data_IF_390088677422
#
_entry.id   IF_390088677422
#
_cell.length_a   1.000
_cell.length_b   1.000
_cell.length_c   1.000
_cell.angle_alpha   90.00
_cell.angle_beta   90.00
_cell.angle_gamma   90.00
#
_symmetry.space_group_name_H-M   'P 1'
#
loop_
_entity.id
_entity.type
_entity.pdbx_description
1 polymer ?
#
# COMPACT_ATOMS: atom_id res chain seq x y z
N UNK A 1 -17.06 4.48 10.77
CA UNK A 1 -17.78 3.54 11.37
C UNK A 1 -18.71 3.69 11.82
N UNK A 2 -19.93 3.06 11.28
CA UNK A 2 -21.54 2.53 11.39
C UNK A 2 -21.50 1.33 12.30
N UNK A 3 -22.05 1.45 13.52
CA UNK A 3 -22.34 0.19 14.41
C UNK A 3 -24.00 0.30 14.39
N UNK A 4 -24.52 -0.68 14.37
CA UNK A 4 -26.13 -0.85 14.36
C UNK A 4 -26.53 -1.24 15.73
N UNK A 5 -27.94 -1.51 15.63
CA UNK A 5 -28.45 -1.84 17.23
C UNK A 5 -27.71 -2.50 18.72
N UNK A 6 -26.57 -1.18 18.72
CA UNK A 6 -26.01 -1.04 20.14
C UNK A 6 -27.50 -0.18 21.02
N UNK A 7 -28.04 -1.89 22.51
CA UNK A 7 -29.08 -0.87 23.15
C UNK A 7 -28.51 0.76 23.77
N UNK A 8 -29.41 1.81 24.15
CA UNK A 8 -29.21 2.70 24.80
C UNK A 8 -28.97 2.55 26.11
N UNK A 9 -29.02 1.52 26.75
CA UNK A 9 -28.84 1.51 27.90
C UNK A 9 -28.20 -0.28 28.06
N UNK A 10 -27.11 -1.03 28.73
CA UNK A 10 -26.57 -2.02 29.00
C UNK A 10 -26.62 -2.48 30.52
N UNK A 11 -27.66 -3.71 30.29
CA UNK A 11 -27.65 -4.49 31.96
C UNK A 11 -26.52 -5.54 32.20
N UNK A 12 -26.12 -5.63 33.35
CA UNK A 12 -25.53 -6.01 33.53
C UNK A 12 -25.72 -6.60 35.16
N UNK A 13 -26.33 -7.92 34.92
CA UNK A 13 -27.13 -9.32 35.76
C UNK A 13 -25.85 -9.16 36.97
N UNK A 14 -26.38 -9.14 37.95
CA UNK A 14 -25.53 -9.60 39.54
C UNK A 14 -25.41 -10.98 38.93
N UNK A 15 -23.65 -10.90 39.80
CA UNK A 15 -23.14 -11.64 39.36
C UNK A 15 -22.14 -12.28 41.10
N UNK A 16 -22.32 -13.55 41.14
CA UNK A 16 -21.66 -13.64 42.71
C UNK A 16 -19.96 -13.98 42.36
N UNK A 17 -19.14 -13.35 42.79
CA UNK A 17 -18.07 -13.45 42.52
C UNK A 17 -17.24 -14.37 43.32
N UNK A 18 -16.81 -15.24 43.16
CA UNK A 18 -16.13 -16.29 44.62
C UNK A 18 -14.38 -15.67 44.42
N UNK A 19 -14.36 -15.38 46.16
CA UNK A 19 -12.35 -15.34 46.39
C UNK A 19 -12.18 -15.91 46.71
N UNK A 20 -11.62 -15.87 47.70
CA UNK A 20 -10.60 -16.97 48.72
C UNK A 20 -11.62 -18.13 49.37
N UNK A 21 -10.61 -19.35 50.18
CA UNK A 21 -10.85 -19.88 51.04
C UNK A 21 -11.16 -19.44 52.35
N UNK A 22 -12.29 -19.70 53.05
CA UNK A 22 -12.13 -19.44 54.75
C UNK A 22 -11.14 -20.13 55.12
N UNK A 23 -10.34 -19.46 56.12
CA UNK A 23 -9.42 -19.46 56.91
C UNK A 23 -7.76 -19.27 56.33
N UNK A 24 -7.90 -18.55 55.27
CA UNK A 24 -6.78 -17.69 54.57
C UNK A 24 -5.97 -16.57 55.36
N UNK A 25 -4.99 -15.97 55.65
CA UNK A 25 -4.71 -15.10 56.30
C UNK A 25 -5.50 -13.59 56.29
N UNK A 26 -5.56 -12.84 56.62
CA UNK A 26 -6.71 -11.99 56.85
C UNK A 26 -5.85 -10.63 55.92
N UNK A 27 -4.97 -10.41 55.57
CA UNK A 27 -4.09 -9.58 54.72
C UNK A 27 -4.59 -10.00 53.17
N UNK A 28 -4.87 -11.30 52.79
CA UNK A 28 -4.92 -11.92 51.56
C UNK A 28 -6.38 -11.66 51.38
N UNK A 29 -7.14 -11.34 52.51
CA UNK A 29 -8.70 -11.31 51.82
C UNK A 29 -9.01 -9.77 52.20
N UNK A 30 -8.13 -8.84 52.71
CA UNK A 30 -8.09 -7.57 52.67
C UNK A 30 -7.29 -7.32 50.78
N UNK A 31 -6.58 -7.95 50.81
CA UNK A 31 -6.49 -7.49 49.04
C UNK A 31 -7.15 -8.20 48.06
N UNK A 32 -8.24 -8.80 48.24
CA UNK A 32 -9.12 -9.21 47.40
C UNK A 32 -10.54 -7.84 47.56
N UNK A 33 -11.00 -7.79 48.79
CA UNK A 33 -11.48 -6.81 49.25
C UNK A 33 -11.12 -5.12 48.71
N UNK A 34 -9.82 -4.84 48.49
CA UNK A 34 -9.48 -3.77 47.66
C UNK A 34 -9.81 -3.70 46.75
N UNK A 35 -9.29 -4.68 45.96
CA UNK A 35 -9.46 -5.20 44.44
C UNK A 35 -10.25 -4.78 43.75
N UNK A 36 -11.68 -4.90 44.49
CA UNK A 36 -13.36 -5.21 44.32
C UNK A 36 -13.65 -4.25 44.73
N UNK A 37 -13.10 -3.62 45.89
CA UNK A 37 -14.20 -2.22 46.41
C UNK A 37 -14.97 -2.53 47.37
N UNK A 38 -14.78 -3.78 47.69
CA UNK A 38 -16.02 -4.00 48.84
C UNK A 38 -15.12 -4.10 50.38
N UNK A 39 -16.30 -3.90 51.39
CA UNK A 39 -16.35 -4.36 52.60
C UNK A 39 -16.37 -5.38 53.45
N UNK A 40 -15.67 -5.79 54.79
CA UNK A 40 -16.11 -7.13 55.26
C UNK A 40 -17.58 -7.31 55.66
N UNK A 41 -18.40 -6.59 55.07
CA UNK A 41 -20.15 -6.60 55.32
C UNK A 41 -20.66 -7.30 53.97
N UNK A 42 -19.98 -6.95 52.57
CA UNK A 42 -20.51 -7.64 51.75
C UNK A 42 -20.25 -9.19 51.43
N UNK A 43 -18.94 -9.42 52.39
CA UNK A 43 -18.74 -10.75 52.03
C UNK A 43 -19.70 -12.11 52.53
N UNK A 44 -19.68 -12.96 52.21
CA UNK A 44 -20.81 -14.32 52.91
C UNK A 44 -19.73 -15.48 52.49
N UNK A 45 -20.23 -16.78 53.27
CA UNK A 45 -19.81 -17.77 52.93
C UNK A 45 -20.28 -18.69 52.52
N UNK A 46 -19.78 -19.27 50.98
CA UNK A 46 -20.46 -20.44 50.06
C UNK A 46 -19.69 -21.71 50.32
N UNK A 47 -20.70 -22.72 50.70
CA UNK A 47 -19.96 -23.85 50.66
C UNK A 47 -19.75 -24.35 48.90
N UNK A 48 -18.58 -25.45 48.61
CA UNK A 48 -18.77 -25.82 47.31
C UNK A 48 -17.68 -26.66 47.30
N UNK A 49 -17.96 -28.03 46.28
CA UNK A 49 -16.74 -28.96 46.39
C UNK A 49 -15.42 -29.12 46.56
N UNK A 50 -15.29 -28.02 46.49
CA UNK A 50 -13.93 -27.64 46.76
C UNK A 50 -13.40 -26.72 48.33
N UNK A 51 -14.64 -27.04 49.12
CA UNK A 51 -14.36 -25.87 50.50
C UNK A 51 -15.19 -24.69 50.83
N UNK A 52 -14.76 -24.44 51.81
CA UNK A 52 -15.63 -23.29 51.78
C UNK A 52 -14.71 -21.72 51.45
N UNK A 53 -15.47 -21.13 50.65
CA UNK A 53 -14.60 -19.98 49.76
C UNK A 53 -15.71 -18.42 50.84
N UNK A 54 -14.55 -17.18 50.52
CA UNK A 54 -15.61 -15.88 50.81
C UNK A 54 -16.34 -15.76 49.36
N UNK A 55 -17.45 -15.62 49.37
CA UNK A 55 -18.19 -14.74 47.84
C UNK A 55 -18.70 -13.41 48.00
N UNK A 56 -19.03 -12.69 47.38
CA UNK A 56 -19.80 -10.95 47.34
C UNK A 56 -20.61 -11.73 46.02
N UNK A 57 -21.67 -10.21 46.39
CA UNK A 57 -23.07 -10.31 45.07
C UNK A 57 -22.39 -9.36 44.35
N UNK A 58 -22.03 -9.25 43.61
CA UNK A 58 -21.85 -7.92 42.39
C UNK A 58 -23.18 -7.42 42.02
N UNK A 59 -24.12 -6.66 42.37
CA UNK A 59 -24.81 -5.99 42.31
C UNK A 59 -25.35 -5.93 40.98
N UNK A 60 -26.45 -5.57 40.16
CA UNK A 60 -26.52 -5.75 39.13
C UNK A 60 -26.40 -3.99 38.61
N UNK A 61 -25.74 -4.20 37.36
CA UNK A 61 -25.84 -2.52 37.14
C UNK A 61 -26.62 -1.88 35.60
N UNK A 62 -27.17 -0.71 35.69
CA UNK A 62 -27.15 -0.23 34.10
C UNK A 62 -26.27 0.91 34.03
N UNK A 63 -25.85 0.79 32.78
CA UNK A 63 -24.82 1.71 32.35
C UNK A 63 -25.29 2.12 30.94
N UNK A 64 -25.24 3.58 30.85
CA UNK A 64 -25.57 3.93 29.75
C UNK A 64 -24.81 3.78 28.89
N UNK A 65 -24.96 3.51 27.07
CA UNK A 65 -24.34 2.87 26.35
C UNK A 65 -23.29 4.29 25.78
N UNK A 66 -23.74 5.86 25.78
CA UNK A 66 -23.53 6.90 25.83
C UNK A 66 -22.10 7.14 26.61
N UNK A 67 -22.30 6.85 28.35
CA UNK A 67 -21.13 7.14 28.89
C UNK A 67 -20.17 5.53 28.47
N UNK A 68 -20.19 4.44 28.48
CA UNK A 68 -19.19 3.89 27.67
C UNK A 68 -18.77 4.12 26.48
N UNK A 69 -19.51 4.49 25.24
CA UNK A 69 -18.63 5.47 24.57
C UNK A 69 -17.69 6.13 24.21
N UNK A 70 -18.29 7.32 24.91
CA UNK A 70 -17.47 7.96 25.54
C UNK A 70 -15.99 7.57 25.85
N UNK A 71 -15.79 6.71 26.65
CA UNK A 71 -14.22 6.08 27.54
C UNK A 71 -14.02 5.01 26.32
N UNK A 72 -14.41 4.35 25.69
CA UNK A 72 -13.87 3.65 24.50
C UNK A 72 -13.95 4.01 23.39
N UNK A 73 -14.49 5.31 22.62
CA UNK A 73 -13.69 5.47 21.62
C UNK A 73 -12.86 6.34 21.24
N UNK A 74 -12.04 6.79 22.37
CA UNK A 74 -11.01 7.69 22.29
C UNK A 74 -10.04 6.24 22.12
N UNK A 75 -10.18 5.18 22.88
CA UNK A 75 -9.16 3.90 22.95
C UNK A 75 -9.54 3.46 22.00
N UNK A 76 -10.24 2.88 21.28
CA UNK A 76 -10.67 2.36 19.70
C UNK A 76 -9.94 3.18 18.63
N UNK A 77 -9.85 4.52 18.83
CA UNK A 77 -8.82 5.15 18.04
C UNK A 77 -7.84 5.33 18.26
N UNK A 78 -7.37 5.20 19.58
CA UNK A 78 -6.15 5.27 19.84
C UNK A 78 -5.30 3.86 19.27
N UNK A 79 -5.98 3.00 18.93
CA UNK A 79 -5.65 1.63 18.93
C UNK A 79 -5.16 0.86 17.31
N UNK A 80 -5.87 1.99 16.55
CA UNK A 80 -5.45 1.87 15.09
C UNK A 80 -3.78 1.74 15.15
N UNK A 81 -3.41 0.86 14.32
CA UNK A 81 -1.61 0.61 13.97
C UNK A 81 -1.50 1.24 12.66
N UNK A 82 -0.77 2.24 12.64
CA UNK A 82 -0.46 2.57 11.04
C UNK A 82 0.84 2.37 10.77
N UNK A 83 1.11 1.75 9.29
CA UNK A 83 2.50 1.22 8.83
C UNK A 83 3.36 1.98 9.05
N UNK A 84 2.87 3.31 8.25
CA UNK A 84 3.69 4.44 8.63
C UNK A 84 3.05 5.91 9.02
N UNK A 85 3.31 6.40 9.76
CA UNK A 85 2.54 7.74 10.74
C UNK A 85 3.16 9.13 10.64
N UNK A 86 2.98 10.38 10.95
CA UNK A 86 3.46 11.50 10.78
C UNK A 86 3.40 12.59 12.41
N UNK A 87 3.32 12.85 12.52
CA UNK A 87 3.14 14.31 13.24
C UNK A 87 3.33 15.47 12.67
N UNK A 88 2.56 16.43 12.63
CA UNK A 88 1.99 17.87 11.88
C UNK A 88 1.64 19.10 13.31
N UNK A 89 2.01 19.77 12.66
CA UNK A 89 2.14 20.89 13.55
C UNK A 89 2.88 20.69 14.75
N UNK A 90 2.39 21.33 15.84
CA UNK A 90 2.67 21.49 17.38
C UNK A 90 2.30 19.98 18.04
N UNK A 91 1.46 19.24 17.49
CA UNK A 91 0.77 17.81 18.31
C UNK A 91 1.67 17.03 18.36
N UNK A 92 1.37 16.26 19.25
CA UNK A 92 1.97 14.86 19.50
C UNK A 92 1.45 13.66 18.89
N UNK A 93 0.30 13.90 18.45
CA UNK A 93 -0.27 12.99 17.90
C UNK A 93 0.11 12.35 16.80
N UNK A 94 0.66 11.36 16.45
CA UNK A 94 1.34 10.27 15.58
C UNK A 94 -0.04 9.40 14.96
N UNK A 95 -0.14 10.28 13.64
CA UNK A 95 -1.27 9.41 12.49
C UNK A 95 -0.97 9.16 11.05
N UNK A 96 -1.68 8.45 10.46
CA UNK A 96 -1.39 8.07 9.37
C UNK A 96 -1.18 9.40 8.33
N UNK A 97 -2.07 10.54 8.36
CA UNK A 97 -2.17 11.80 7.96
C UNK A 97 -2.87 12.81 9.02
N UNK A 98 -2.45 13.90 8.77
CA UNK A 98 -3.18 14.88 9.68
C UNK A 98 -4.81 14.86 9.90
N UNK A 99 -5.12 14.02 11.28
CA UNK A 99 -6.58 14.23 11.68
C UNK A 99 -7.15 15.67 11.96
N UNK A 100 -7.75 16.17 11.23
CA UNK A 100 -8.63 17.31 11.53
C UNK A 100 -9.84 17.43 12.31
N UNK A 101 -10.36 16.30 12.41
CA UNK A 101 -11.75 16.28 13.28
C UNK A 101 -12.38 14.66 13.16
N UNK A 102 -13.20 14.58 14.76
CA UNK A 102 -14.01 13.39 14.83
C UNK A 102 -15.46 13.64 14.71
N UNK A 103 -16.28 13.33 13.19
CA UNK A 103 -17.70 13.14 13.66
C UNK A 103 -17.85 11.88 14.80
N UNK A 104 -18.91 12.75 15.74
CA UNK A 104 -19.29 11.25 16.50
C UNK A 104 -20.64 11.70 17.14
N UNK A 105 -21.87 10.40 16.57
CA UNK A 105 -23.29 10.30 16.79
C UNK A 105 -23.59 9.49 17.20
N UNK A 106 -24.46 9.39 18.20
CA UNK A 106 -24.90 8.25 18.58
C UNK A 106 -26.45 8.43 19.04
N UNK A 107 -27.34 7.85 18.94
CA UNK A 107 -28.72 8.49 18.99
C UNK A 107 -29.53 9.53 18.98
N UNK A 108 -28.77 10.09 17.64
CA UNK A 108 -29.61 11.29 17.37
C UNK A 108 -28.41 12.49 18.16
N UNK A 109 -27.36 12.24 18.96
CA UNK A 109 -27.08 13.09 19.97
C UNK A 109 -25.50 13.19 19.31
N UNK A 110 -25.02 14.54 19.62
CA UNK A 110 -23.47 14.44 19.52
C UNK A 110 -22.63 13.47 20.58
N UNK A 111 -22.00 12.50 20.65
CA UNK A 111 -21.10 11.85 21.31
C UNK A 111 -19.83 12.78 21.61
N UNK A 112 -19.87 13.43 22.74
CA UNK A 112 -18.58 14.44 23.52
C UNK A 112 -17.66 13.76 23.91
N UNK A 113 -16.32 13.69 23.34
CA UNK A 113 -15.41 13.09 23.72
C UNK A 113 -14.14 13.76 23.23
N UNK A 114 -13.08 13.32 24.21
CA UNK A 114 -11.73 14.17 23.39
C UNK A 114 -10.60 13.19 23.27
N UNK A 115 -10.02 13.41 22.14
CA UNK A 115 -9.00 12.51 21.51
C UNK A 115 -7.88 13.62 21.16
N UNK A 116 -6.58 13.75 22.05
CA UNK A 116 -5.38 14.05 21.58
C UNK A 116 -6.16 15.95 21.98
N UNK A 117 -5.62 16.63 20.59
CA UNK A 117 -6.11 18.06 20.82
C UNK A 117 -7.24 18.34 19.99
N UNK A 118 -7.77 16.86 19.39
CA UNK A 118 -9.64 17.19 19.57
C UNK A 118 -10.24 16.82 20.20
N UNK A 119 -11.68 17.84 19.97
CA UNK A 119 -12.72 17.04 20.27
C UNK A 119 -13.59 16.65 19.32
N UNK A 120 -14.71 15.65 19.87
CA UNK A 120 -15.47 15.13 19.01
C UNK A 120 -16.57 16.27 18.63
N UNK A 121 -17.32 15.98 17.73
CA UNK A 121 -18.41 17.08 16.98
C UNK A 121 -19.13 16.35 16.10
N UNK A 122 -20.64 17.22 16.29
CA UNK A 122 -21.95 16.61 15.03
C UNK A 122 -21.65 17.35 14.00
N UNK A 123 -20.36 18.16 13.22
CA UNK A 123 -20.38 18.59 12.31
C UNK A 123 -19.34 17.79 11.24
N UNK A 124 -19.58 17.26 9.64
CA UNK A 124 -19.17 16.84 9.01
C UNK A 124 -18.58 17.78 8.29
N UNK A 125 -16.96 17.64 7.89
CA UNK A 125 -16.40 18.70 7.24
C UNK A 125 -16.70 17.95 5.54
N UNK A 126 -16.72 19.39 5.01
CA UNK A 126 -16.69 19.40 3.28
C UNK A 126 -16.33 20.03 3.02
N UNK A 127 -14.86 19.90 1.98
CA UNK A 127 -14.27 20.92 1.46
C UNK A 127 -14.51 21.57 0.28
N UNK A 128 -15.02 22.63 -0.18
CA UNK A 128 -15.81 22.94 -1.29
C UNK A 128 -14.27 24.71 -1.50
N UNK A 129 -14.01 24.03 -2.56
CA UNK A 129 -13.32 25.31 -3.62
C UNK A 129 -12.07 25.61 -2.46
N UNK A 130 -10.71 24.41 -1.49
CA UNK A 130 -10.20 24.58 -0.57
C UNK A 130 -10.75 25.10 0.93
N UNK A 131 -11.88 25.40 0.91
CA UNK A 131 -12.99 25.79 1.77
C UNK A 131 -13.86 24.83 2.59
N UNK A 132 -12.84 24.66 3.92
CA UNK A 132 -13.49 23.85 4.98
C UNK A 132 -15.18 24.24 5.00
N UNK A 133 -16.63 23.72 4.75
CA UNK A 133 -18.22 23.77 5.49
C UNK A 133 -18.29 22.81 6.04
N UNK A 134 -18.60 23.38 7.30
CA UNK A 134 -19.18 22.15 8.86
C UNK A 134 -20.60 22.06 8.43
N UNK A 135 -21.14 20.71 8.11
CA UNK A 135 -22.65 20.64 7.84
C UNK A 135 -23.08 19.73 9.25
N UNK A 136 -23.47 20.30 9.96
CA UNK A 136 -24.23 19.43 11.53
C UNK A 136 -25.04 18.37 10.79
N UNK A 137 -25.24 17.01 11.32
CA UNK A 137 -25.81 15.92 10.82
C UNK A 137 -25.97 15.51 12.05
N UNK A 138 -27.35 14.70 12.12
CA UNK A 138 -28.16 14.25 13.31
C UNK A 138 -27.59 12.93 13.46
N UNK A 139 -27.56 12.08 12.28
CA UNK A 139 -27.47 10.47 12.20
C UNK A 139 -27.17 9.98 10.69
N UNK A 140 -26.19 8.61 10.77
CA UNK A 140 -26.11 8.41 9.72
C UNK A 140 -27.16 8.20 8.60
N UNK A 141 -28.19 8.58 8.21
CA UNK A 141 -28.98 8.70 6.88
C UNK A 141 -28.59 10.62 6.75
N UNK A 142 -28.74 11.60 7.26
CA UNK A 142 -28.54 12.87 6.81
C UNK A 142 -26.76 12.91 6.83
N UNK A 143 -25.70 12.29 7.26
CA UNK A 143 -24.74 11.70 6.67
C UNK A 143 -24.39 11.35 5.46
N UNK A 144 -25.40 10.22 5.44
CA UNK A 144 -24.86 9.71 3.99
C UNK A 144 -25.76 10.39 2.76
N UNK A 145 -26.69 11.21 3.03
CA UNK A 145 -27.36 12.06 2.08
C UNK A 145 -26.89 13.45 1.72
N UNK A 146 -26.01 14.05 2.95
CA UNK A 146 -24.92 14.96 2.77
C UNK A 146 -24.10 14.28 1.71
N UNK A 147 -23.13 13.71 2.17
CA UNK A 147 -22.04 12.76 1.09
C UNK A 147 -22.73 12.76 -0.09
N UNK A 148 -23.79 12.28 -0.41
CA UNK A 148 -24.37 12.37 -2.26
C UNK A 148 -24.63 13.31 -2.54
N UNK A 149 -24.78 14.86 -1.72
CA UNK A 149 -25.00 15.92 -2.26
C UNK A 149 -23.99 16.05 -3.15
N UNK A 150 -23.20 16.50 -2.05
CA UNK A 150 -21.27 16.63 -2.66
C UNK A 150 -20.85 15.45 -3.33
N UNK A 151 -21.27 14.54 -3.88
CA UNK A 151 -20.84 13.25 -4.90
C UNK A 151 -19.85 12.65 -4.06
N UNK A 152 -19.79 12.89 -2.93
CA UNK A 152 -18.76 11.78 -2.44
C UNK A 152 -19.72 10.34 -1.67
N UNK A 153 -18.51 9.48 -2.39
CA UNK A 153 -18.72 7.82 -2.47
C UNK A 153 -18.23 7.66 -1.10
N UNK A 154 -18.90 7.04 -0.45
CA UNK A 154 -18.60 6.53 1.16
C UNK A 154 -18.06 5.56 1.64
N UNK A 155 -18.89 4.24 0.55
CA UNK A 155 -18.66 2.98 0.06
C UNK A 155 -16.99 3.16 -1.16
N UNK A 156 -16.25 2.05 -0.58
CA UNK A 156 -14.89 1.62 -1.76
C UNK A 156 -15.41 1.03 -2.56
N UNK A 157 -16.30 0.09 -2.50
CA UNK A 157 -17.63 -0.56 -3.99
C UNK A 157 -17.69 0.25 -4.55
N UNK A 158 -18.66 1.40 -4.07
CA UNK A 158 -19.09 2.29 -5.03
C UNK A 158 -18.18 3.02 -6.09
N UNK A 159 -16.66 3.66 -4.82
CA UNK A 159 -16.27 4.17 -5.71
C UNK A 159 -15.39 3.47 -6.83
N UNK A 160 -14.83 2.08 -6.78
CA UNK A 160 -14.35 1.17 -7.43
C UNK A 160 -15.36 1.05 -8.79
N UNK A 161 -16.58 0.48 -8.48
CA UNK A 161 -17.95 0.78 -9.58
C UNK A 161 -17.58 1.74 -10.73
N UNK A 162 -17.55 3.40 -9.86
CA UNK A 162 -17.92 4.24 -10.76
C UNK A 162 -16.31 4.31 -11.59
N UNK A 163 -14.94 4.20 -11.15
CA UNK A 163 -14.03 4.05 -12.02
C UNK A 163 -14.30 3.41 -12.81
N UNK A 164 -14.41 2.50 -12.67
CA UNK A 164 -14.76 1.30 -13.98
C UNK A 164 -15.34 1.25 -14.84
N UNK A 165 -16.58 1.31 -14.77
CA UNK A 165 -17.50 1.86 -15.66
C UNK A 165 -17.21 3.07 -16.32
N UNK A 166 -16.27 3.99 -15.91
CA UNK A 166 -15.99 5.33 -16.82
C UNK A 166 -14.90 5.09 -17.91
N UNK A 167 -14.47 3.93 -17.18
CA UNK A 167 -12.90 3.79 -17.65
C UNK A 167 -13.28 3.18 -18.81
N UNK A 168 -13.96 1.60 -18.69
CA UNK A 168 -15.10 0.65 -20.27
C UNK A 168 -15.59 1.76 -21.32
N UNK A 169 -16.24 2.76 -20.36
CA UNK A 169 -16.97 3.85 -21.33
C UNK A 169 -15.79 3.97 -22.58
N UNK A 170 -15.15 4.64 -21.43
CA UNK A 170 -13.71 5.69 -22.91
C UNK A 170 -12.83 4.72 -23.53
N UNK A 171 -12.71 3.59 -23.29
CA UNK A 171 -12.22 2.38 -23.61
C UNK A 171 -12.85 2.15 -24.93
N UNK A 172 -14.13 1.73 -24.96
CA UNK A 172 -15.38 1.23 -25.40
C UNK A 172 -15.43 2.31 -26.94
N UNK A 173 -15.46 3.75 -26.67
CA UNK A 173 -15.35 4.87 -26.99
C UNK A 173 -14.09 5.31 -28.55
N UNK A 174 -12.97 4.84 -27.85
CA UNK A 174 -11.57 5.29 -28.53
C UNK A 174 -11.20 3.66 -28.62
N UNK A 175 -11.81 2.48 -28.71
CA UNK A 175 -11.36 1.33 -29.48
C UNK A 175 -9.42 1.04 -28.56
N UNK A 176 -9.63 1.26 -27.32
CA UNK A 176 -8.79 0.70 -26.17
C UNK A 176 -8.99 -0.48 -25.53
N UNK A 177 -7.64 -1.36 -25.38
CA UNK A 177 -7.69 -2.55 -24.34
C UNK A 177 -8.43 -2.36 -23.27
N UNK A 178 -9.45 -3.04 -22.59
CA UNK A 178 -9.71 -2.57 -21.10
C UNK A 178 -8.70 -3.63 -20.47
N UNK A 179 -7.64 -3.07 -20.06
CA UNK A 179 -6.48 -3.51 -19.24
C UNK A 179 -5.89 -2.92 -18.19
N UNK A 180 -6.86 -3.11 -16.85
CA UNK A 180 -6.58 -1.98 -16.03
C UNK A 180 -5.55 -2.96 -14.91
N UNK A 181 -4.38 -2.10 -14.23
CA UNK A 181 -3.80 -2.72 -13.12
C UNK A 181 -5.10 -2.55 -11.78
N UNK A 182 -5.52 -3.96 -11.38
CA UNK A 182 -6.18 -3.84 -10.55
C UNK A 182 -5.50 -3.42 -9.04
N UNK A 183 -4.25 -3.58 -8.64
CA UNK A 183 -3.44 -3.16 -7.46
C UNK A 183 -3.64 -1.46 -7.78
N UNK A 184 -3.58 -0.64 -8.68
CA UNK A 184 -3.58 0.96 -8.97
C UNK A 184 -4.75 1.22 -8.75
N UNK A 185 -5.96 0.29 -9.31
CA UNK A 185 -7.20 0.83 -8.83
C UNK A 185 -7.79 0.75 -7.53
N UNK A 186 -7.07 -0.39 -6.71
CA UNK A 186 -7.84 -0.53 -5.59
C UNK A 186 -6.69 1.15 -4.73
N UNK A 187 -5.74 1.32 -5.07
CA UNK A 187 -4.59 2.33 -4.24
C UNK A 187 -5.52 3.24 -4.69
N UNK A 188 -5.82 3.83 -5.96
CA UNK A 188 -6.82 5.09 -6.34
C UNK A 188 -7.79 5.36 -5.39
N UNK A 189 -8.97 3.73 -5.57
CA UNK A 189 -9.97 4.14 -4.91
C UNK A 189 -9.74 4.14 -3.42
N UNK A 190 -8.71 4.20 -2.77
CA UNK A 190 -8.71 4.34 -1.33
C UNK A 190 -7.98 5.73 -0.97
N UNK A 191 -7.45 6.46 -2.23
CA UNK A 191 -7.15 8.07 -1.62
C UNK A 191 -7.90 9.17 -2.88
N UNK A 192 -8.80 8.15 -3.09
CA UNK A 192 -10.25 9.36 -4.09
C UNK A 192 -11.64 9.08 -3.00
N UNK A 193 -12.21 10.47 -3.00
CA UNK A 193 -13.36 10.10 -2.57
C UNK A 193 -14.57 10.38 -3.35
N UNK A 194 -14.27 11.53 -4.22
CA UNK A 194 -15.23 12.06 -5.39
C UNK A 194 -14.22 11.61 -6.62
N UNK A 195 -14.39 10.19 -7.37
CA UNK A 195 -13.26 9.98 -8.67
C UNK A 195 -13.93 10.43 -9.71
N UNK A 196 -13.32 11.77 -10.43
CA UNK A 196 -13.56 11.54 -11.51
C UNK A 196 -12.44 11.58 -12.57
N UNK A 197 -12.79 10.82 -14.01
CA UNK A 197 -11.76 10.16 -14.83
C UNK A 197 -11.52 11.70 -15.59
N UNK A 198 -10.10 11.92 -16.17
CA UNK A 198 -9.74 12.55 -16.74
C UNK A 198 -9.14 11.91 -18.16
N UNK A 199 -8.84 12.20 -19.43
CA UNK A 199 -8.24 11.20 -20.30
C UNK A 199 -7.00 12.81 -20.84
N UNK A 200 -5.91 12.68 -20.64
CA UNK A 200 -4.61 13.08 -21.16
C UNK A 200 -3.96 12.56 -21.97
N UNK A 201 -2.76 12.70 -22.84
CA UNK A 201 -2.24 12.78 -23.49
C UNK A 201 -0.69 13.05 -23.30
N UNK A 202 0.33 12.44 -23.89
CA UNK A 202 1.63 13.14 -23.85
C UNK A 202 1.99 13.13 -25.36
N UNK A 203 3.60 13.88 -25.80
CA UNK A 203 3.64 13.84 -27.63
C UNK A 203 4.43 12.34 -27.78
N UNK A 204 3.98 12.30 -29.27
CA UNK A 204 4.05 10.88 -29.52
C UNK A 204 5.76 10.64 -29.30
N UNK A 205 6.69 11.49 -29.86
CA UNK A 205 8.03 11.52 -29.51
C UNK A 205 8.33 10.44 -28.56
N UNK A 206 7.76 10.53 -27.29
CA UNK A 206 8.23 9.73 -25.80
C UNK A 206 8.00 8.32 -26.02
N UNK A 207 6.84 8.29 -26.83
CA UNK A 207 6.81 6.62 -27.70
C UNK A 207 8.05 5.65 -28.17
N UNK A 208 9.28 6.29 -28.06
CA UNK A 208 10.63 5.90 -29.10
C UNK A 208 11.23 5.17 -27.74
N UNK A 209 11.07 5.51 -26.79
CA UNK A 209 11.78 5.23 -25.29
C UNK A 209 10.83 3.84 -25.12
N UNK A 210 11.70 2.60 -24.69
CA UNK A 210 11.23 2.07 -24.24
C UNK A 210 10.14 1.67 -23.21
N UNK A 211 8.73 0.99 -23.54
CA UNK A 211 7.41 1.10 -23.17
C UNK A 211 7.16 1.06 -21.36
N UNK A 212 8.09 0.23 -20.88
CA UNK A 212 8.20 0.65 -19.57
C UNK A 212 8.50 1.55 -18.67
N UNK A 213 8.93 2.27 -19.23
CA UNK A 213 9.77 3.30 -18.48
C UNK A 213 8.19 4.26 -18.77
N UNK A 214 7.95 4.34 -20.13
CA UNK A 214 6.27 4.75 -19.76
C UNK A 214 5.74 4.42 -18.85
N UNK A 215 5.20 3.31 -18.94
CA UNK A 215 4.42 2.68 -18.04
C UNK A 215 4.77 2.92 -16.24
N UNK A 216 5.92 2.67 -15.87
CA UNK A 216 6.60 3.27 -14.62
C UNK A 216 6.12 4.55 -14.20
N UNK A 217 6.58 5.36 -15.33
CA UNK A 217 6.38 6.72 -15.28
C UNK A 217 4.34 6.57 -14.76
N UNK A 218 3.91 6.67 -15.77
CA UNK A 218 2.59 6.99 -15.39
C UNK A 218 1.97 5.99 -14.05
N UNK A 219 2.32 4.57 -13.95
CA UNK A 219 1.65 3.80 -13.04
C UNK A 219 1.92 4.27 -11.93
N UNK A 220 3.37 3.68 -11.57
CA UNK A 220 4.13 4.06 -9.93
C UNK A 220 4.67 5.25 -9.41
N UNK A 221 5.04 6.24 -10.81
CA UNK A 221 5.59 8.37 -9.89
C UNK A 221 3.63 8.54 -9.47
N UNK A 222 2.75 8.52 -10.84
CA UNK A 222 1.80 9.27 -11.14
C UNK A 222 0.22 8.73 -10.46
N UNK A 223 0.03 7.67 -10.31
CA UNK A 223 -0.98 6.85 -10.22
C UNK A 223 -2.44 7.05 -11.30
N UNK A 224 -1.57 7.11 -12.43
CA UNK A 224 -2.06 7.70 -14.31
C UNK A 224 -2.39 5.68 -14.45
N UNK A 225 -3.49 5.52 -15.79
CA UNK A 225 -3.25 4.62 -16.39
C UNK A 225 -3.15 4.88 -17.92
N UNK A 226 -2.11 4.01 -18.27
CA UNK A 226 -1.97 3.89 -19.93
C UNK A 226 -2.73 3.00 -20.08
N UNK A 227 -3.25 3.58 -21.59
CA UNK A 227 -3.75 3.27 -22.36
C UNK A 227 -3.50 2.05 -23.86
N UNK A 228 -3.72 1.12 -24.30
CA UNK A 228 -3.18 0.44 -24.79
C UNK A 228 -4.23 0.00 -26.59
N UNK A 229 -3.66 0.14 -27.52
CA UNK A 229 -4.77 0.07 -28.89
C UNK A 229 -5.37 -1.28 -28.77
N UNK A 230 -5.99 -2.06 -29.49
CA UNK A 230 -6.61 -2.94 -30.14
C UNK A 230 -5.32 -3.87 -30.34
N UNK A 231 -4.06 -3.78 -30.74
CA UNK A 231 -2.86 -4.96 -31.05
C UNK A 231 -2.18 -4.72 -29.74
N UNK A 232 -2.71 -4.40 -28.70
CA UNK A 232 -1.89 -3.90 -27.33
C UNK A 232 -0.61 -3.57 -27.58
N UNK A 233 -0.37 -1.98 -28.26
CA UNK A 233 0.58 -1.31 -28.18
C UNK A 233 -0.25 -0.44 -27.40
N UNK A 234 0.60 0.34 -26.49
CA UNK A 234 0.92 1.49 -25.56
C UNK A 234 0.47 2.66 -26.72
N UNK A 235 -0.09 3.30 -26.03
CA UNK A 235 -0.64 4.92 -27.10
C UNK A 235 -0.15 5.97 -25.89
N UNK A 236 -0.24 7.03 -26.84
CA UNK A 236 0.70 8.20 -25.86
C UNK A 236 -0.89 8.60 -25.05
N UNK A 237 -1.36 8.16 -25.04
CA UNK A 237 -2.98 8.70 -23.98
C UNK A 237 -2.89 7.39 -22.72
N UNK A 238 -3.31 8.47 -21.88
CA UNK A 238 -3.23 7.74 -20.26
C UNK A 238 -4.84 8.19 -19.49
N UNK A 239 -5.27 7.88 -18.55
CA UNK A 239 -6.28 8.05 -17.94
C UNK A 239 -5.71 8.84 -16.16
N UNK A 240 -6.26 9.70 -15.64
CA UNK A 240 -5.97 10.39 -14.64
C UNK A 240 -7.53 10.18 -13.86
N UNK A 241 -7.49 9.86 -12.70
CA UNK A 241 -8.71 9.81 -11.48
C UNK A 241 -8.10 10.77 -10.55
N UNK A 242 -9.16 11.81 -10.69
CA UNK A 242 -8.70 13.29 -9.62
C UNK A 242 -10.24 12.95 -8.49
N UNK A 243 -9.89 13.75 -7.72
CA UNK A 243 -11.04 13.43 -6.85
C UNK A 243 -12.12 14.78 -6.89
N UNK A 244 -11.63 15.67 -8.20
CA UNK A 244 -12.80 17.08 -8.60
C UNK A 244 -13.01 16.87 -10.06
N UNK A 245 -14.09 17.58 -10.44
CA UNK A 245 -14.24 17.61 -11.93
C UNK A 245 -13.45 18.59 -13.10
N UNK A 246 -13.04 18.26 -13.76
CA UNK A 246 -11.89 19.03 -14.34
C UNK A 246 -12.66 20.13 -15.44
N UNK A 247 -13.98 21.03 -15.44
CA UNK A 247 -14.36 21.89 -16.62
C UNK A 247 -13.54 23.11 -17.25
N UNK A 248 -12.47 23.13 -16.54
CA UNK A 248 -11.82 23.86 -17.45
C UNK A 248 -10.15 23.69 -17.95
N UNK A 249 -10.39 22.25 -17.72
CA UNK A 249 -8.87 21.41 -18.37
C UNK A 249 -7.64 21.47 -16.94
N UNK A 250 -7.82 22.69 -16.18
CA UNK A 250 -6.59 23.02 -15.20
C UNK A 250 -6.21 21.77 -14.71
N UNK A 251 -6.49 20.75 -14.33
CA UNK A 251 -6.22 19.52 -13.21
C UNK A 251 -5.63 18.68 -14.54
N UNK A 252 -6.18 18.48 -15.71
CA UNK A 252 -5.32 18.05 -17.22
C UNK A 252 -4.33 18.74 -17.32
N UNK A 253 -3.94 19.78 -17.78
CA UNK A 253 -3.18 20.38 -18.40
C UNK A 253 -1.87 20.34 -16.90
N UNK A 254 -1.95 20.54 -15.48
CA UNK A 254 -1.56 20.59 -15.12
C UNK A 254 -0.44 18.80 -14.91
N UNK A 255 -1.31 18.07 -14.59
CA UNK A 255 -1.22 16.54 -14.97
C UNK A 255 -0.05 16.33 -16.15
N UNK A 256 -0.72 17.09 -16.87
CA UNK A 256 0.26 16.79 -18.36
C UNK A 256 1.76 17.52 -18.29
N UNK A 257 2.00 18.56 -17.64
CA UNK A 257 3.25 19.53 -17.58
C UNK A 257 4.03 18.10 -16.44
N UNK A 258 3.52 17.78 -15.84
CA UNK A 258 4.12 16.77 -14.66
C UNK A 258 4.69 15.18 -15.24
N UNK A 259 3.96 15.22 -16.25
CA UNK A 259 4.57 13.90 -17.04
C UNK A 259 5.20 14.40 -17.68
N UNK A 260 5.16 15.09 -18.93
CA UNK A 260 6.29 15.91 -19.74
C UNK A 260 7.19 16.05 -19.23
N UNK A 261 7.90 16.60 -17.76
CA UNK A 261 8.82 16.59 -17.63
C UNK A 261 9.89 15.77 -16.95
N UNK A 262 9.09 15.09 -16.69
CA UNK A 262 9.08 13.09 -16.31
C UNK A 262 9.77 12.28 -17.41
N UNK A 263 8.91 12.71 -18.31
CA UNK A 263 9.45 11.68 -19.62
C UNK A 263 10.65 12.25 -20.39
N UNK A 264 10.72 13.77 -20.17
CA UNK A 264 12.15 14.39 -20.87
C UNK A 264 13.18 13.88 -19.78
N UNK A 265 13.46 14.08 -19.00
CA UNK A 265 14.32 13.22 -17.67
C UNK A 265 14.47 11.82 -18.56
N UNK A 266 13.73 11.06 -18.49
CA UNK A 266 13.64 9.98 -18.71
C UNK A 266 14.01 9.43 -20.36
N UNK A 267 13.76 10.29 -20.96
CA UNK A 267 14.63 10.23 -22.45
C UNK A 267 15.72 10.44 -22.37
N UNK A 268 16.50 11.74 -21.74
CA UNK A 268 17.68 12.16 -21.34
C UNK A 268 18.37 11.17 -20.63
N UNK A 269 18.03 10.45 -19.81
CA UNK A 269 18.86 8.82 -19.07
C UNK A 269 19.02 8.04 -19.84
N UNK A 270 17.43 7.64 -20.88
CA UNK A 270 18.08 6.95 -21.86
C UNK A 270 19.03 7.30 -22.94
N UNK A 271 19.07 8.33 -23.58
CA UNK A 271 19.78 8.18 -24.52
C UNK A 271 21.30 8.67 -24.07
N UNK A 272 21.58 8.19 -22.87
CA UNK A 272 22.92 8.70 -21.93
C UNK A 272 23.24 7.28 -22.01
N UNK A 273 22.19 6.15 -21.07
CA UNK A 273 22.47 5.21 -20.45
C UNK A 273 22.94 3.89 -21.84
N UNK A 274 21.84 3.92 -22.77
CA UNK A 274 22.26 3.24 -23.79
C UNK A 274 23.80 3.20 -24.69
N UNK A 275 24.06 4.37 -24.37
CA UNK A 275 25.75 4.79 -25.33
C UNK A 275 26.53 3.97 -24.44
N UNK A 276 26.10 3.57 -22.95
CA UNK A 276 27.14 3.23 -22.01
C UNK A 276 27.60 1.48 -22.27
N UNK A 277 29.11 1.12 -22.44
CA UNK A 277 29.25 0.18 -22.60
C UNK A 277 29.11 -1.07 -21.58
N UNK A 278 27.78 -1.42 -21.25
CA UNK A 278 27.80 -2.59 -20.16
C UNK A 278 29.05 -3.45 -19.87
N UNK A 279 29.76 -3.71 -20.83
CA UNK A 279 31.02 -4.92 -20.32
C UNK A 279 31.64 -3.38 -19.48
N UNK A 280 32.42 -2.50 -19.57
CA UNK A 280 33.09 -1.60 -19.05
C UNK A 280 31.90 -0.60 -17.65
N UNK A 281 30.89 -1.07 -17.39
CA UNK A 281 29.87 -0.68 -16.57
C UNK A 281 30.29 -2.11 -15.25
N UNK A 282 30.86 -3.33 -15.66
CA UNK A 282 30.62 -4.45 -14.90
C UNK A 282 32.08 -4.46 -13.76
N UNK A 283 32.98 -3.10 -14.07
CA UNK A 283 33.69 -2.99 -12.75
C UNK A 283 33.25 -1.99 -11.77
N UNK A 284 32.39 -1.08 -12.48
CA UNK A 284 31.48 -0.13 -11.28
C UNK A 284 30.82 -1.14 -10.54
N UNK A 285 30.19 -1.86 -10.27
CA UNK A 285 29.51 -3.01 -9.50
C UNK A 285 30.45 -3.29 -8.41
N UNK A 286 31.57 -3.23 -8.30
CA UNK A 286 32.59 -2.94 -7.48
C UNK A 286 32.18 -1.72 -6.20
N UNK A 287 31.48 -0.90 -6.34
CA UNK A 287 31.01 0.31 -5.90
C UNK A 287 29.75 -0.15 -4.99
N UNK A 288 28.75 -1.40 -5.34
CA UNK A 288 27.80 -1.84 -4.44
C UNK A 288 28.21 -3.28 -3.72
N UNK A 289 27.45 -2.34 -2.77
CA UNK A 289 28.11 -4.17 -1.97
C UNK A 289 26.93 -4.65 -2.27
N UNK A 290 26.66 -6.21 -1.84
CA UNK A 290 25.92 -7.28 -2.10
C UNK A 290 25.27 -7.95 -1.25
N UNK A 291 26.43 -8.19 -0.06
CA UNK A 291 26.21 -8.22 1.19
C UNK A 291 27.17 -8.25 2.65
N UNK A 292 27.45 -7.30 3.58
CA UNK A 292 28.46 -7.01 4.85
C UNK A 292 29.09 -8.53 4.53
N UNK A 293 30.52 -8.52 4.57
CA UNK A 293 31.21 -9.65 5.08
C UNK A 293 31.05 -10.82 3.52
N UNK A 294 30.05 -10.68 2.09
CA UNK A 294 30.19 -11.69 1.43
C UNK A 294 30.73 -10.46 0.51
N UNK A 295 30.91 -9.83 0.03
CA UNK A 295 31.52 -8.56 -1.34
C UNK A 295 30.50 -8.15 -1.95
N UNK A 296 30.99 -7.42 -2.76
CA UNK A 296 30.01 -6.59 -4.16
C UNK A 296 29.61 -7.12 -5.17
N UNK A 297 28.27 -6.55 -5.59
CA UNK A 297 27.90 -7.35 -7.01
C UNK A 297 28.80 -7.53 -7.97
N UNK A 298 29.63 -6.58 -8.31
CA UNK A 298 30.94 -7.20 -8.93
C UNK A 298 31.60 -8.98 -7.97
N UNK A 299 31.76 -9.15 -6.73
CA UNK A 299 31.93 -10.54 -6.65
C UNK A 299 30.52 -11.51 -7.14
N UNK A 300 29.68 -10.93 -6.50
CA UNK A 300 28.32 -11.94 -7.20
C UNK A 300 28.15 -12.20 -8.35
N UNK A 301 28.56 -11.64 -9.45
CA UNK A 301 28.37 -11.64 -11.07
C UNK A 301 29.58 -12.22 -11.54
N UNK A 302 30.92 -12.19 -10.60
CA UNK A 302 32.27 -13.40 -10.87
C UNK A 302 31.66 -14.57 -10.65
N UNK A 303 30.63 -14.86 -9.62
CA UNK A 303 30.71 -15.76 -9.16
C UNK A 303 29.75 -16.94 -10.14
N UNK A 304 28.54 -15.71 -10.08
CA UNK A 304 27.31 -16.28 -11.51
C UNK A 304 28.17 -16.75 -12.85
N UNK A 305 28.73 -16.03 -12.97
CA UNK A 305 29.61 -16.65 -14.65
C UNK A 305 30.19 -18.06 -14.54
N UNK A 306 31.24 -18.10 -13.11
CA UNK A 306 31.54 -19.66 -13.06
C UNK A 306 30.44 -20.66 -12.85
N UNK A 307 29.34 -20.52 -12.07
CA UNK A 307 28.41 -21.09 -11.69
C UNK A 307 27.51 -21.02 -13.54
N UNK A 308 27.58 -20.55 -14.09
CA UNK A 308 26.96 -20.39 -15.16
C UNK A 308 27.72 -21.91 -16.09
N UNK A 309 28.48 -21.41 -16.21
CA UNK A 309 29.81 -22.21 -16.77
C UNK A 309 29.64 -23.89 -16.66
N UNK A 310 29.61 -24.17 -15.46
CA UNK A 310 29.38 -25.17 -15.13
C UNK A 310 27.86 -25.81 -15.41
N UNK A 311 26.48 -25.48 -14.97
CA UNK A 311 25.62 -25.46 -15.00
C UNK A 311 25.17 -25.70 -17.19
N UNK A 312 26.18 -24.87 -17.23
CA UNK A 312 25.87 -24.93 -19.45
C UNK A 312 26.13 -26.40 -19.77
N UNK A 313 27.57 -26.96 -19.18
CA UNK A 313 27.50 -28.48 -19.80
C UNK A 313 26.14 -29.71 -19.63
N UNK A 314 25.98 -29.38 -18.02
CA UNK A 314 24.78 -30.37 -17.75
C UNK A 314 23.28 -30.11 -18.32
N UNK A 315 23.20 -28.23 -18.87
CA UNK A 315 21.77 -28.77 -19.35
C UNK A 315 21.48 -28.31 -21.04
N UNK A 316 23.21 -28.81 -21.57
CA UNK A 316 23.61 -28.69 -22.68
C UNK A 316 23.24 -27.65 -23.44
N UNK A 317 23.61 -26.18 -23.03
CA UNK A 317 23.03 -24.91 -23.40
C UNK A 317 24.70 -24.23 -23.48
N UNK A 318 24.30 -23.17 -24.49
CA UNK A 318 25.62 -22.63 -25.17
C UNK A 318 26.50 -21.72 -24.11
N UNK A 319 27.58 -22.49 -23.65
CA UNK A 319 28.63 -21.62 -22.24
C UNK A 319 29.07 -20.40 -22.82
N UNK A 320 29.08 -20.34 -24.11
CA UNK A 320 29.60 -18.83 -24.20
C UNK A 320 28.34 -17.69 -24.01
N UNK A 321 27.71 -18.45 -24.34
CA UNK A 321 26.29 -16.87 -24.05
C UNK A 321 26.13 -16.75 -23.15
N UNK A 322 25.94 -18.11 -22.55
CA UNK A 322 25.46 -17.89 -20.87
C UNK A 322 26.34 -17.05 -19.70
N UNK A 323 27.60 -17.45 -20.69
CA UNK A 323 28.78 -16.34 -19.52
C UNK A 323 28.61 -15.56 -20.12
N UNK A 324 28.51 -14.88 -20.88
CA UNK A 324 28.48 -13.27 -21.47
C UNK A 324 27.12 -12.93 -20.76
N UNK A 325 25.87 -13.69 -20.72
CA UNK A 325 24.62 -13.23 -19.88
C UNK A 325 25.21 -12.50 -18.58
N UNK A 326 25.89 -13.89 -18.15
CA UNK A 326 26.00 -13.69 -16.70
C UNK A 326 26.96 -12.59 -16.13
N UNK A 327 27.89 -12.13 -16.98
CA UNK A 327 28.92 -11.16 -16.72
C UNK A 327 27.98 -9.54 -17.09
N UNK A 328 27.08 -10.12 -17.44
CA UNK A 328 26.79 -8.07 -18.05
C UNK A 328 24.96 -8.39 -16.95
N UNK A 329 24.44 -9.33 -16.10
CA UNK A 329 23.69 -9.00 -16.18
C UNK A 329 22.93 -8.24 -15.07
N UNK A 330 24.06 -7.50 -14.43
CA UNK A 330 23.64 -6.60 -13.16
C UNK A 330 24.38 -5.54 -13.57
N UNK A 331 24.91 -4.84 -14.83
CA UNK A 331 25.40 -3.68 -15.29
C UNK A 331 24.58 -2.81 -15.58
N UNK A 332 23.13 -2.84 -15.30
CA UNK A 332 22.09 -1.79 -15.32
C UNK A 332 21.76 -1.31 -14.32
N UNK A 333 22.71 -2.19 -13.03
CA UNK A 333 22.62 -1.31 -11.70
C UNK A 333 22.86 0.14 -11.73
N UNK A 334 23.90 0.77 -12.35
CA UNK A 334 25.16 1.38 -12.36
C UNK A 334 24.34 2.53 -13.96
N UNK A 335 23.45 2.49 -14.30
CA UNK A 335 22.79 3.00 -14.74
C UNK A 335 21.84 4.24 -14.43
N UNK A 336 21.85 5.80 -15.20
CA UNK A 336 20.42 6.64 -14.61
C UNK A 336 19.30 5.71 -14.48
N UNK A 337 18.50 5.56 -15.27
CA UNK A 337 17.79 5.06 -15.17
C UNK A 337 17.18 3.59 -14.08
N UNK A 338 18.14 3.23 -13.69
CA UNK A 338 17.64 2.27 -12.87
C UNK A 338 18.14 3.03 -11.44
N UNK A 339 18.57 3.67 -11.35
CA UNK A 339 18.75 4.95 -10.45
C UNK A 339 17.22 5.17 -10.38
N UNK A 340 16.98 5.66 -11.29
CA UNK A 340 15.90 6.72 -10.57
C UNK A 340 14.62 5.86 -10.89
N UNK A 341 14.60 4.64 -11.61
CA UNK A 341 13.74 3.46 -11.60
C UNK A 341 13.67 2.35 -11.61
N UNK A 342 14.05 1.65 -10.26
CA UNK A 342 14.79 1.01 -9.12
C UNK A 342 13.90 -0.59 -9.96
N UNK A 343 12.61 -1.04 -10.19
CA UNK A 343 11.87 -1.64 -10.41
C UNK A 343 11.77 -2.04 -11.91
N UNK A 344 12.85 -1.16 -12.64
CA UNK A 344 13.20 -1.79 -13.94
C UNK A 344 14.60 -2.47 -14.03
N UNK A 345 15.09 -2.71 -13.14
CA UNK A 345 16.63 -3.54 -13.26
C UNK A 345 16.31 -4.56 -14.08
N UNK A 346 16.81 -5.10 -14.90
CA UNK A 346 17.23 -6.16 -15.71
C UNK A 346 16.44 -6.14 -16.89
N UNK A 347 15.09 -5.30 -16.72
CA UNK A 347 14.42 -4.75 -17.97
C UNK A 347 15.45 -3.88 -18.67
N UNK A 348 15.81 -2.94 -18.23
CA UNK A 348 16.49 -1.77 -18.50
C UNK A 348 17.87 -2.84 -19.44
N UNK A 349 18.53 -3.41 -18.75
CA UNK A 349 19.74 -4.61 -18.86
C UNK A 349 19.62 -4.93 -20.57
N UNK A 350 18.21 -5.70 -20.28
CA UNK A 350 17.92 -6.55 -21.75
C UNK A 350 17.85 -5.15 -22.81
N UNK A 351 17.28 -4.01 -22.90
CA UNK A 351 17.19 -3.22 -23.64
C UNK A 351 18.59 -2.74 -24.02
N UNK A 352 20.03 -2.34 -23.02
CA UNK A 352 20.79 -1.68 -23.43
C UNK A 352 21.59 -3.07 -24.35
N UNK A 353 21.54 -3.81 -23.82
CA UNK A 353 22.32 -5.29 -24.25
C UNK A 353 21.75 -5.86 -26.15
N UNK A 354 20.36 -5.45 -26.16
CA UNK A 354 20.01 -5.14 -27.79
C UNK A 354 20.59 -4.11 -28.23
N UNK A 355 20.63 -2.86 -27.74
CA UNK A 355 20.98 -1.56 -28.39
C UNK A 355 22.52 -1.37 -29.08
N UNK A 356 23.32 -2.61 -27.62
CA UNK A 356 24.87 -2.75 -28.23
C UNK A 356 24.91 -4.25 -29.34
N UNK A 357 24.31 -4.83 -29.57
CA UNK A 357 23.76 -5.65 -30.68
C UNK A 357 24.45 -7.54 -30.02
N UNK A 358 23.97 -6.75 -28.69
CA UNK A 358 23.78 -8.48 -27.97
C UNK A 358 22.91 -9.34 -28.32
N UNK A 359 23.03 -10.94 -28.73
CA UNK A 359 21.81 -11.50 -29.29
C UNK A 359 20.53 -11.52 -28.03
N UNK A 360 19.33 -11.88 -28.96
CA UNK A 360 18.08 -11.60 -28.27
C UNK A 360 18.23 -12.66 -26.81
N UNK A 361 18.57 -13.93 -27.63
CA UNK A 361 18.56 -14.58 -26.12
C UNK A 361 19.26 -14.40 -24.84
N UNK A 362 20.61 -14.03 -25.30
CA UNK A 362 21.77 -13.07 -23.95
C UNK A 362 20.68 -11.91 -23.52
N UNK A 363 20.18 -11.32 -24.47
CA UNK A 363 19.58 -9.91 -23.58
C UNK A 363 18.45 -10.57 -22.96
N UNK A 364 17.67 -11.45 -23.38
CA UNK A 364 16.49 -11.68 -22.42
C UNK A 364 17.03 -12.65 -21.41
N UNK A 365 17.63 -13.20 -21.56
CA UNK A 365 18.00 -14.07 -20.19
C UNK A 365 19.02 -12.76 -18.88
N UNK A 366 19.46 -11.46 -19.59
CA UNK A 366 19.54 -10.48 -18.35
C UNK A 366 18.23 -9.59 -17.73
N UNK A 367 17.15 -9.81 -18.43
CA UNK A 367 15.81 -9.35 -17.59
C UNK A 367 15.45 -10.15 -16.93
N UNK A 368 15.25 -11.55 -17.33
CA UNK A 368 14.67 -13.06 -16.95
C UNK A 368 15.40 -13.42 -15.66
N UNK A 369 16.45 -13.42 -15.52
CA UNK A 369 17.20 -14.19 -14.51
C UNK A 369 16.75 -13.62 -13.14
N UNK A 370 15.92 -12.61 -13.11
CA UNK A 370 15.16 -12.08 -11.98
C UNK A 370 13.67 -12.94 -11.43
N UNK A 371 13.20 -13.42 -12.08
CA UNK A 371 12.08 -13.91 -12.21
C UNK A 371 12.37 -15.52 -11.63
N UNK A 372 11.68 -16.15 -11.40
CA UNK A 372 10.14 -15.55 -10.48
C UNK A 372 10.80 -14.42 -9.28
N UNK A 373 9.63 -13.30 -9.20
CA UNK A 373 10.04 -12.65 -8.26
C UNK A 373 8.55 -12.89 -7.17
N UNK A 374 8.36 -14.00 -7.10
CA UNK A 374 7.04 -14.48 -5.91
C UNK A 374 6.21 -15.19 -6.61
N UNK A 375 5.52 -16.01 -5.44
CA UNK A 375 4.61 -17.28 -6.08
C UNK A 375 4.07 -17.38 -7.35
N UNK A 376 3.50 -15.77 -7.87
CA UNK A 376 2.53 -15.84 -8.54
C UNK A 376 3.17 -15.40 -10.12
N UNK A 377 4.54 -15.14 -9.54
CA UNK A 377 5.36 -14.63 -10.91
C UNK A 377 5.37 -15.82 -12.25
N UNK A 378 5.69 -15.36 -13.48
CA UNK A 378 5.95 -16.37 -14.44
C UNK A 378 7.22 -16.72 -13.90
N UNK A 379 7.53 -18.21 -14.88
CA UNK A 379 8.90 -18.42 -14.97
C UNK A 379 9.68 -18.33 -16.54
N UNK A 380 10.83 -18.54 -16.21
CA UNK A 380 11.56 -17.74 -17.26
C UNK A 380 11.58 -19.25 -18.28
N UNK A 381 11.33 -19.05 -19.25
CA UNK A 381 10.90 -20.44 -20.39
C UNK A 381 11.80 -20.42 -21.47
N UNK A 382 12.59 -19.76 -22.06
CA UNK A 382 13.60 -19.88 -22.52
C UNK A 382 15.00 -20.39 -22.00
N UNK A 383 15.93 -21.40 -22.73
CA UNK A 383 16.70 -22.18 -22.13
C UNK A 383 17.99 -21.32 -21.39
N UNK A 384 18.54 -20.72 -21.92
CA UNK A 384 19.65 -19.34 -21.74
C UNK A 384 18.56 -18.59 -19.97
N UNK A 385 17.54 -18.45 -20.17
CA UNK A 385 17.10 -17.52 -19.15
C UNK A 385 16.64 -18.17 -17.98
N UNK A 386 16.47 -19.79 -18.02
CA UNK A 386 16.32 -20.53 -16.89
C UNK A 386 17.20 -20.87 -15.93
N UNK A 387 18.03 -21.18 -16.62
CA UNK A 387 19.75 -21.64 -16.29
C UNK A 387 20.09 -20.45 -15.76
N UNK A 388 20.08 -19.30 -15.80
CA UNK A 388 20.97 -18.35 -15.46
C UNK A 388 20.21 -17.54 -14.55
N UNK A 389 18.48 -17.57 -13.94
CA UNK A 389 17.59 -17.47 -13.52
C UNK A 389 18.45 -18.38 -12.15
N UNK A 390 18.39 -19.99 -12.07
CA UNK A 390 18.60 -20.83 -11.28
C UNK A 390 20.03 -20.50 -10.85
N UNK A 391 20.96 -20.08 -11.37
CA UNK A 391 22.36 -19.66 -11.17
C UNK A 391 22.41 -18.28 -10.07
N UNK A 392 21.52 -17.51 -10.23
CA UNK A 392 21.37 -16.29 -9.47
C UNK A 392 20.74 -16.41 -8.30
N UNK A 393 19.75 -17.73 -7.99
CA UNK A 393 18.94 -17.98 -6.58
C UNK A 393 20.00 -18.98 -6.12
N UNK A 394 20.74 -20.14 -7.24
CA UNK A 394 21.88 -20.77 -5.94
C UNK A 394 22.83 -19.99 -5.74
N UNK A 395 23.16 -19.14 -6.45
CA UNK A 395 24.55 -18.01 -5.40
C UNK A 395 23.64 -17.66 -4.46
N UNK A 396 22.30 -17.02 -4.29
CA UNK A 396 21.74 -16.61 -2.87
C UNK A 396 21.27 -17.91 -2.26
N UNK A 397 21.26 -18.19 -2.26
CA UNK A 397 20.61 -19.74 -1.42
C UNK A 397 22.17 -20.28 -0.42
N UNK A 398 23.57 -19.93 -0.94
CA UNK A 398 24.67 -20.45 -0.26
C UNK A 398 25.32 -19.51 0.36
#
# INVERSE_FOLDING_TARGET
LLIRDLPSEIKIAAKEVRGQKVGVPENIIEGFMRSHQITKKDLFEKIEEKGKFYCFKKLAKKIQTEDLLTKLAPKAIGSVNWKKSMRWSDHDLMWGRPLRSILAIFNNKHLKFDYHHLTSTDGAIIVDNFIDKIKKVKNFKEYESLLKINKIFLKQEDRKNNIIKKFQSICKTKSYLENFNEKLIEEVVNITENPNIISADFDKEYLDIPKEIIISTLQRHQRYFPLFDSKNRLTNNFLIVANKPDTQNVIKDGNKRVILARLADAKFFWQIDKAKNLIKQISKLKEITFFEKIGTIYDKTQRLRKLAGIISDQLNINKEKIEIAASITKSDLKSNLVGEYPELQGVMGKYFAIAQGFEEDVASAVSDHYLPTGLSSPVPKKPLSYALSIVDKLDSLV
#
